data_IF_993192954634
#
_entry.id   IF_993192954634
#
_cell.length_a   1.000
_cell.length_b   1.000
_cell.length_c   1.000
_cell.angle_alpha   90.00
_cell.angle_beta   90.00
_cell.angle_gamma   90.00
#
_symmetry.space_group_name_H-M   'P 1'
#
loop_
_entity.id
_entity.type
_entity.pdbx_description
1 polymer ?
#
# COMPACT_ATOMS: atom_id res chain seq x y z
N UNK A 1 -7.93 -14.72 1.27
CA UNK A 1 -9.76 -15.00 1.73
C UNK A 1 -9.29 -16.68 2.01
N UNK A 2 -9.40 -17.08 3.07
CA UNK A 2 -9.60 -18.43 3.53
C UNK A 2 -10.88 -18.89 3.96
N UNK A 3 -12.11 -19.09 3.67
CA UNK A 3 -13.37 -19.25 4.55
C UNK A 3 -13.42 -20.88 4.78
N UNK A 4 -13.34 -21.02 6.27
CA UNK A 4 -13.76 -22.01 6.95
C UNK A 4 -15.04 -21.93 7.40
N UNK A 5 -15.98 -22.08 7.53
CA UNK A 5 -17.14 -21.62 8.72
C UNK A 5 -17.23 -20.28 9.47
N UNK A 6 -18.11 -19.55 8.48
CA UNK A 6 -19.46 -18.62 8.83
C UNK A 6 -18.11 -16.91 9.44
N UNK A 7 -16.75 -17.38 9.33
CA UNK A 7 -15.92 -16.16 10.30
C UNK A 7 -14.80 -15.99 8.90
N UNK A 8 -15.10 -14.55 8.45
CA UNK A 8 -13.83 -14.32 7.30
C UNK A 8 -12.83 -13.41 8.38
N UNK A 9 -11.77 -14.59 8.80
CA UNK A 9 -10.74 -13.56 9.63
C UNK A 9 -9.90 -12.87 8.39
N UNK A 10 -9.55 -11.97 8.25
CA UNK A 10 -8.82 -10.97 7.63
C UNK A 10 -7.48 -11.13 8.45
N UNK A 11 -6.56 -11.88 7.54
CA UNK A 11 -5.18 -11.19 8.95
C UNK A 11 -4.25 -10.63 7.85
N UNK A 12 -4.39 -9.66 8.26
CA UNK A 12 -3.05 -8.45 7.92
C UNK A 12 -1.70 -8.55 8.63
N UNK A 13 -0.32 -7.95 7.56
CA UNK A 13 0.88 -7.83 8.24
C UNK A 13 1.20 -6.41 7.68
N UNK A 14 1.67 -5.75 8.42
CA UNK A 14 1.93 -4.24 8.42
C UNK A 14 3.24 -3.65 8.30
N UNK A 15 3.70 -3.53 6.89
CA UNK A 15 5.55 -2.52 7.41
C UNK A 15 4.96 -1.29 7.09
N UNK A 16 5.87 -0.69 7.99
CA UNK A 16 5.57 0.56 8.23
C UNK A 16 7.16 1.18 7.98
N UNK A 17 6.79 2.53 7.01
CA UNK A 17 7.93 2.95 6.86
C UNK A 17 8.41 4.29 7.80
N UNK A 18 9.83 4.67 7.62
CA UNK A 18 10.12 5.91 8.46
C UNK A 18 9.33 7.05 8.38
N UNK A 19 9.33 8.29 9.03
CA UNK A 19 8.51 9.15 9.20
C UNK A 19 9.28 10.02 8.10
N UNK A 20 8.49 10.32 6.85
CA UNK A 20 9.40 10.92 5.56
C UNK A 20 9.08 12.72 5.92
N UNK A 21 10.39 13.67 6.29
CA UNK A 21 9.92 14.69 5.76
C UNK A 21 9.83 15.36 4.63
N UNK A 22 9.04 16.37 4.06
CA UNK A 22 8.68 16.46 2.85
C UNK A 22 9.63 17.86 2.72
N UNK A 23 10.19 18.22 3.37
CA UNK A 23 10.76 19.67 3.28
C UNK A 23 10.24 21.06 2.14
N UNK A 24 8.61 21.10 2.27
CA UNK A 24 7.82 21.68 1.47
C UNK A 24 7.51 20.98 0.02
N UNK A 25 8.06 19.83 0.12
CA UNK A 25 7.35 19.56 -1.37
C UNK A 25 6.26 19.03 -0.85
N UNK A 26 5.58 19.41 -2.33
CA UNK A 26 4.11 19.15 -2.61
C UNK A 26 3.28 17.39 -3.20
N UNK A 27 4.62 17.40 -3.56
CA UNK A 27 4.42 15.73 -4.34
C UNK A 27 6.15 15.06 -4.30
N UNK A 28 5.20 13.93 -4.45
CA UNK A 28 6.77 12.86 -4.47
C UNK A 28 6.26 11.29 -5.10
N UNK A 29 7.36 10.67 -5.40
CA UNK A 29 7.41 9.93 -6.11
C UNK A 29 7.66 8.16 -5.18
N UNK A 30 6.57 7.45 -4.65
CA UNK A 30 7.16 6.49 -4.35
C UNK A 30 6.88 5.17 -5.36
N UNK A 31 8.34 4.36 -5.45
CA UNK A 31 8.57 3.27 -6.47
C UNK A 31 8.76 1.80 -5.71
N UNK A 32 8.12 0.88 -5.90
CA UNK A 32 8.37 -0.18 -5.13
C UNK A 32 7.90 -1.35 -6.26
N UNK A 33 8.70 -2.12 -5.98
CA UNK A 33 8.47 -3.91 -6.83
C UNK A 33 7.65 -4.92 -5.83
N UNK A 34 6.88 -5.67 -6.25
CA UNK A 34 6.32 -6.31 -5.54
C UNK A 34 5.85 -8.02 -6.57
N UNK A 35 5.68 -8.48 -5.60
CA UNK A 35 5.44 -10.28 -6.24
C UNK A 35 4.04 -10.94 -5.15
N UNK A 36 3.37 -11.43 -5.97
CA UNK A 36 2.32 -12.02 -5.39
C UNK A 36 1.89 -13.58 -6.00
N UNK A 37 2.48 -14.08 -5.31
CA UNK A 37 2.20 -15.72 -5.48
C UNK A 37 1.30 -16.44 -4.67
N UNK A 38 1.33 -17.79 -4.79
CA UNK A 38 0.14 -18.86 -3.98
C UNK A 38 -0.93 -18.82 -4.62
N UNK A 39 -2.19 -19.73 -3.63
CA UNK A 39 -2.77 -20.42 -4.35
C UNK A 39 -4.09 -19.07 -4.20
N UNK A 40 -4.09 -18.82 -3.17
CA UNK A 40 -5.42 -17.77 -2.87
C UNK A 40 -4.52 -16.31 -2.75
N UNK A 41 -4.76 -15.97 -3.82
CA UNK A 41 -4.18 -14.28 -3.96
C UNK A 41 -4.04 -13.51 -2.54
N UNK A 42 -3.25 -13.16 -1.58
CA UNK A 42 -3.24 -12.00 -1.14
C UNK A 42 -3.35 -10.36 -1.56
N UNK A 43 -4.13 -9.74 -0.57
CA UNK A 43 -4.10 -8.04 -1.20
C UNK A 43 -2.90 -7.66 -0.91
N UNK A 44 -2.14 -6.92 -1.59
CA UNK A 44 -1.29 -5.69 -0.98
C UNK A 44 -1.96 -4.12 -1.14
N UNK A 45 -1.77 -3.07 0.10
CA UNK A 45 -2.26 -2.09 0.27
C UNK A 45 -0.65 -1.32 0.26
N UNK A 46 -1.31 0.21 -0.24
CA UNK A 46 -0.08 1.08 0.55
C UNK A 46 -1.34 2.20 0.77
N UNK A 47 -1.04 2.63 1.92
CA UNK A 47 -1.72 3.38 2.91
C UNK A 47 -0.68 5.12 3.08
N UNK A 48 -0.97 6.42 2.91
CA UNK A 48 0.12 7.11 3.31
C UNK A 48 -1.22 7.65 4.58
N UNK A 49 -0.10 7.40 5.80
CA UNK A 49 -0.43 8.17 7.13
C UNK A 49 0.15 9.57 7.25
N UNK A 50 -0.85 10.54 7.45
CA UNK A 50 -0.60 11.86 7.79
C UNK A 50 -2.05 12.49 8.18
N UNK A 51 -2.39 13.86 8.38
CA UNK A 51 -3.70 14.53 8.93
C UNK A 51 -4.73 13.43 8.14
N UNK A 52 -4.52 13.35 6.84
CA UNK A 52 -5.70 12.65 6.43
C UNK A 52 -4.88 10.87 5.88
N UNK A 53 -5.67 10.08 6.34
CA UNK A 53 -5.27 8.68 5.82
C UNK A 53 -6.02 8.35 4.89
N UNK A 54 -5.25 8.07 4.21
CA UNK A 54 -5.01 7.75 2.56
C UNK A 54 -5.05 6.57 1.80
N UNK A 55 -5.56 5.63 1.11
CA UNK A 55 -4.97 4.29 0.48
C UNK A 55 -5.01 5.14 -1.00
N UNK A 56 -3.51 4.79 -1.11
CA UNK A 56 -3.03 5.41 -2.32
C UNK A 56 -2.67 4.20 -3.83
N UNK A 57 -2.92 3.11 -2.94
CA UNK A 57 -2.54 1.90 -3.95
C UNK A 57 -3.13 0.26 -3.35
N UNK A 58 -3.84 -0.28 -4.09
CA UNK A 58 -4.26 -1.43 -3.64
C UNK A 58 -3.98 -2.54 -5.23
N UNK A 59 -3.63 -3.90 -4.85
CA UNK A 59 -3.55 -4.74 -5.92
C UNK A 59 -3.58 -6.26 -5.30
N UNK A 60 -4.89 -7.10 -5.93
CA UNK A 60 -5.14 -8.21 -5.45
C UNK A 60 -4.64 -9.30 -6.21
N UNK A 61 -4.64 -9.17 -7.44
CA UNK A 61 -4.09 -9.91 -8.49
C UNK A 61 -2.60 -10.94 -8.38
N UNK A 62 -2.80 -12.00 -8.78
CA UNK A 62 -1.20 -12.64 -8.70
C UNK A 62 -0.54 -11.89 -10.06
N UNK A 63 0.77 -11.91 -9.51
CA UNK A 63 1.92 -11.18 -10.62
C UNK A 63 2.52 -12.35 -12.07
N UNK A 64 1.96 -13.62 -11.98
CA UNK A 64 2.07 -14.43 -12.51
C UNK A 64 3.60 -14.65 -13.19
N UNK A 65 4.28 -15.20 -11.81
CA UNK A 65 5.91 -15.57 -12.01
C UNK A 65 6.33 -14.32 -12.41
N UNK A 66 6.14 -12.97 -12.61
CA UNK A 66 7.33 -12.47 -12.21
C UNK A 66 7.64 -11.23 -11.65
N UNK A 67 8.42 -10.26 -11.18
CA UNK A 67 7.98 -8.74 -10.33
C UNK A 67 7.18 -7.82 -11.17
N UNK A 68 6.84 -7.15 -10.51
CA UNK A 68 5.60 -6.02 -11.36
C UNK A 68 6.23 -5.01 -10.26
N UNK A 69 6.33 -3.48 -11.04
CA UNK A 69 6.22 -2.54 -9.97
C UNK A 69 5.31 -1.47 -10.60
N UNK A 70 5.32 -0.69 -9.10
CA UNK A 70 4.34 -0.02 -8.77
C UNK A 70 4.98 1.51 -8.77
N UNK A 71 4.86 2.36 -9.94
CA UNK A 71 4.89 4.03 -9.62
C UNK A 71 3.65 4.75 -8.99
N UNK A 72 3.79 5.27 -7.45
CA UNK A 72 3.07 6.18 -7.37
C UNK A 72 3.20 7.82 -6.70
N UNK A 73 1.99 8.36 -7.58
CA UNK A 73 2.67 9.79 -7.52
C UNK A 73 1.76 10.05 -5.85
N UNK A 74 2.80 10.78 -5.15
CA UNK A 74 2.44 10.77 -3.15
C UNK A 74 1.97 12.40 -3.17
N UNK A 75 0.88 12.77 -2.89
CA UNK A 75 0.29 14.22 -2.41
C UNK A 75 0.62 14.29 -1.02
N UNK A 76 1.43 15.41 -0.84
CA UNK A 76 1.85 15.97 0.37
C UNK A 76 0.71 17.01 1.33
N UNK A 77 0.54 17.82 0.08
CA UNK A 77 -0.83 19.11 0.53
C UNK A 77 -1.30 19.13 1.90
N UNK A 78 -1.81 17.50 2.30
CA UNK A 78 -2.88 17.36 3.13
C UNK A 78 -2.31 17.45 4.67
N UNK A 79 -0.99 17.86 4.83
CA UNK A 79 -0.23 17.32 6.09
C UNK A 79 0.38 18.67 6.30
N UNK A 80 0.54 19.82 5.52
CA UNK A 80 1.05 20.85 6.19
C UNK A 80 -0.65 21.81 6.40
N UNK A 81 -0.99 21.71 7.93
CA UNK A 81 -2.21 22.50 8.79
C UNK A 81 -1.03 24.18 8.07
N UNK A 82 -2.19 24.72 7.78
CA UNK A 82 -1.16 26.13 7.70
C UNK A 82 -0.26 26.91 8.95
#
# INVERSE_FOLDING_TARGET
>A
MVVRGNTATNHFARLQTPHLSTNDARTGCMRFRYFISGRTPASLSVIKQGFVTQYIFANGHKTEDHWESADLDVEFLGDKVM
#
